data_IF_797162828182
#
_entry.id   IF_797162828182
#
_cell.length_a   1.000
_cell.length_b   1.000
_cell.length_c   1.000
_cell.angle_alpha   90.00
_cell.angle_beta   90.00
_cell.angle_gamma   90.00
#
_symmetry.space_group_name_H-M   'P 1'
#
loop_
_entity.id
_entity.type
_entity.pdbx_description
1 polymer ?
#
# COMPACT_ATOMS: atom_id res chain seq x y z
N UNK A 1 -4.51 21.16 -17.62
CA UNK A 1 -4.96 19.61 -16.14
C UNK A 1 -3.15 19.95 -15.91
N UNK A 2 -2.79 19.87 -14.28
CA UNK A 2 -1.64 19.68 -13.48
C UNK A 2 -1.65 18.05 -13.80
N UNK A 3 -0.42 17.46 -14.12
CA UNK A 3 -0.61 15.53 -14.58
C UNK A 3 -0.19 15.76 -13.00
N UNK A 4 -1.17 15.02 -11.99
CA UNK A 4 -1.04 14.32 -10.84
C UNK A 4 0.27 13.75 -10.27
N UNK A 5 0.82 13.37 -9.33
CA UNK A 5 2.16 12.98 -8.99
C UNK A 5 1.48 11.31 -8.87
N UNK A 6 1.85 10.42 -9.30
CA UNK A 6 1.46 9.04 -9.47
C UNK A 6 1.81 8.15 -7.95
N UNK A 7 0.87 7.52 -7.86
CA UNK A 7 1.10 7.11 -6.53
C UNK A 7 1.17 5.51 -6.79
N UNK A 8 2.76 5.05 -6.12
CA UNK A 8 2.89 3.59 -5.55
C UNK A 8 2.52 3.37 -4.24
N UNK A 9 1.96 2.17 -3.92
CA UNK A 9 1.31 1.78 -2.85
C UNK A 9 2.34 0.44 -2.81
N UNK A 10 3.45 0.14 -1.71
CA UNK A 10 3.79 -0.76 -1.10
C UNK A 10 3.60 -1.48 0.14
N UNK A 11 3.89 -2.61 0.62
CA UNK A 11 4.00 -3.56 1.38
C UNK A 11 4.39 -2.69 2.98
N UNK A 12 5.71 -2.37 2.97
CA UNK A 12 6.50 -1.90 3.96
C UNK A 12 7.46 -0.70 4.05
N UNK A 13 7.48 0.10 4.74
CA UNK A 13 8.15 0.79 4.78
C UNK A 13 9.80 0.84 4.35
N UNK A 14 10.44 -0.58 4.82
CA UNK A 14 11.68 -0.42 3.82
C UNK A 14 11.87 -0.17 2.19
N UNK A 15 10.40 -0.86 1.62
CA UNK A 15 10.21 -0.68 0.24
C UNK A 15 10.00 0.25 0.06
N UNK A 16 9.76 1.65 0.60
CA UNK A 16 9.25 2.70 0.68
C UNK A 16 11.10 4.01 0.35
N UNK A 17 11.37 3.54 1.21
CA UNK A 17 12.87 4.10 1.30
C UNK A 17 13.91 3.62 0.07
N UNK A 18 13.83 1.95 -0.22
CA UNK A 18 14.61 2.02 -1.54
C UNK A 18 13.96 2.54 -2.71
N UNK A 19 12.57 2.89 -3.04
CA UNK A 19 11.77 3.12 -4.42
C UNK A 19 12.12 4.61 -4.38
N UNK A 20 12.30 4.36 -3.02
CA UNK A 20 12.62 6.83 -3.37
C UNK A 20 13.64 7.19 -3.75
N UNK A 21 14.22 6.37 -3.57
CA UNK A 21 16.03 6.43 -3.81
C UNK A 21 16.29 6.23 -5.59
N UNK A 22 15.34 5.77 -6.15
CA UNK A 22 14.92 4.98 -7.69
C UNK A 22 14.22 6.07 -8.36
N UNK A 23 13.12 6.51 -7.91
CA UNK A 23 12.08 6.89 -8.72
C UNK A 23 12.13 8.52 -8.10
N UNK A 24 12.85 8.88 -7.27
CA UNK A 24 12.91 10.67 -7.15
C UNK A 24 11.58 11.06 -6.64
N UNK A 25 11.58 12.28 -7.07
CA UNK A 25 9.75 13.17 -6.48
C UNK A 25 8.91 12.78 -7.31
N UNK A 26 9.17 12.28 -8.31
CA UNK A 26 8.47 12.30 -9.24
C UNK A 26 6.67 11.62 -8.84
N UNK A 27 7.17 10.45 -8.22
CA UNK A 27 6.40 9.37 -7.44
C UNK A 27 5.76 9.40 -6.00
N UNK A 28 4.66 9.27 -5.62
CA UNK A 28 4.45 9.66 -4.31
C UNK A 28 4.08 8.28 -3.56
N UNK A 29 5.52 7.50 -3.30
CA UNK A 29 5.68 6.07 -2.45
C UNK A 29 4.58 5.88 -1.13
N UNK A 30 3.72 5.46 -0.45
CA UNK A 30 3.13 5.03 0.29
C UNK A 30 3.29 3.97 0.44
N UNK A 31 3.34 3.66 2.27
CA UNK A 31 3.54 1.88 2.48
C UNK A 31 2.23 1.76 3.20
N UNK A 32 1.90 0.60 3.09
CA UNK A 32 0.26 0.33 3.69
C UNK A 32 0.59 -0.28 5.34
N UNK A 33 1.62 -0.50 6.29
CA UNK A 33 1.90 -1.06 7.12
C UNK A 33 1.88 -2.53 6.89
N UNK A 34 0.99 -3.33 5.97
CA UNK A 34 0.69 -4.70 6.35
C UNK A 34 -0.56 -4.95 5.84
N UNK A 35 -1.52 -5.61 6.51
CA UNK A 35 -2.80 -6.05 5.93
C UNK A 35 -3.63 -4.70 6.02
N UNK A 36 -4.17 -4.09 5.34
CA UNK A 36 -5.16 -3.47 5.32
C UNK A 36 -6.54 -4.01 5.63
N UNK A 37 -7.35 -5.08 5.59
CA UNK A 37 -8.16 -5.56 5.48
C UNK A 37 -8.00 -6.87 5.90
N UNK A 38 -8.38 -7.50 6.73
CA UNK A 38 -8.84 -8.96 6.74
C UNK A 38 -10.04 -9.83 7.44
N UNK A 39 -10.49 -10.84 7.47
CA UNK A 39 -11.68 -11.34 7.72
C UNK A 39 -11.63 -11.36 9.44
N UNK A 40 -12.94 -11.32 10.09
CA UNK A 40 -12.56 -11.29 11.61
C UNK A 40 -11.90 -12.17 11.95
N UNK A 41 -10.88 -11.95 13.45
CA UNK A 41 -10.49 -12.85 14.10
C UNK A 41 -10.99 -14.26 14.50
N UNK A 42 -12.12 -13.73 15.29
CA UNK A 42 -12.63 -14.87 16.34
C UNK A 42 -14.09 -15.20 15.61
N UNK A 43 -14.75 -15.19 14.47
CA UNK A 43 -15.40 -15.42 13.86
C UNK A 43 -15.85 -15.64 12.11
N UNK A 44 -16.39 -16.32 11.98
CA UNK A 44 -16.66 -17.47 10.56
C UNK A 44 -16.90 -16.15 9.49
N UNK A 45 -15.93 -15.80 9.09
CA UNK A 45 -16.03 -14.39 7.88
C UNK A 45 -16.96 -14.57 6.54
N UNK A 46 -17.13 -15.76 6.71
CA UNK A 46 -17.84 -16.59 5.20
C UNK A 46 -19.27 -17.03 5.22
N UNK A 47 -20.10 -16.64 4.63
CA UNK A 47 -21.54 -17.24 4.15
C UNK A 47 -21.41 -18.67 3.42
N UNK A 48 -22.04 -19.94 3.98
CA UNK A 48 -21.48 -21.17 2.83
C UNK A 48 -22.76 -21.56 2.69
N UNK A 49 -23.95 -21.10 2.53
CA UNK A 49 -25.08 -21.34 1.93
C UNK A 49 -25.04 -21.38 -0.15
#
# INVERSE_FOLDING_TARGET
MAKGKAVIIVESPAKTRTLKQFLGEEFEVVATMGHVRDLPENEFGVDVE
#
